data_IF_233618415801
#
_entry.id   IF_233618415801
#
_cell.length_a   1.000
_cell.length_b   1.000
_cell.length_c   1.000
_cell.angle_alpha   90.00
_cell.angle_beta   90.00
_cell.angle_gamma   90.00
#
_symmetry.space_group_name_H-M   'P 1'
#
loop_
_entity.id
_entity.type
_entity.pdbx_description
1 polymer ?
#
# COMPACT_ATOMS: atom_id res chain seq x y z
N UNK A 1 -47.84 -34.38 26.17
CA UNK A 1 -48.00 -33.72 24.82
C UNK A 1 -47.17 -32.17 24.41
N UNK A 2 -48.38 -30.67 24.57
CA UNK A 2 -47.96 -29.71 24.55
C UNK A 2 -46.39 -29.13 25.29
N UNK A 3 -45.75 -30.01 26.48
CA UNK A 3 -44.51 -29.68 26.91
C UNK A 3 -43.13 -30.22 25.88
N UNK A 4 -43.75 -31.40 25.77
CA UNK A 4 -42.61 -32.24 24.90
C UNK A 4 -42.35 -31.48 23.93
N UNK A 5 -43.41 -31.06 23.15
CA UNK A 5 -43.66 -29.91 22.07
C UNK A 5 -43.03 -28.51 22.27
N UNK A 6 -42.81 -28.04 23.46
CA UNK A 6 -42.34 -26.93 23.82
C UNK A 6 -40.54 -27.32 23.97
N UNK A 7 -40.51 -28.58 24.35
CA UNK A 7 -38.91 -28.34 24.72
C UNK A 7 -38.32 -28.85 23.06
N UNK A 8 -38.82 -29.45 22.47
CA UNK A 8 -38.47 -29.52 21.00
C UNK A 8 -38.27 -28.12 20.02
N UNK A 9 -39.34 -27.04 20.50
CA UNK A 9 -39.20 -25.88 20.01
C UNK A 9 -38.12 -25.51 20.25
N UNK A 10 -37.42 -25.25 21.48
CA UNK A 10 -36.55 -24.41 22.09
C UNK A 10 -35.39 -25.39 21.85
N UNK A 11 -34.78 -26.32 21.61
CA UNK A 11 -33.86 -26.89 21.34
C UNK A 11 -33.73 -27.07 19.34
N UNK A 12 -34.80 -26.71 18.95
CA UNK A 12 -34.22 -26.36 17.50
C UNK A 12 -33.84 -24.70 17.53
N UNK A 13 -34.33 -23.64 17.80
CA UNK A 13 -34.20 -22.41 17.96
C UNK A 13 -33.02 -22.52 19.00
N UNK A 14 -32.61 -23.29 19.72
CA UNK A 14 -31.10 -23.24 20.26
C UNK A 14 -29.82 -23.82 19.13
N UNK A 15 -30.40 -24.36 18.40
CA UNK A 15 -29.65 -25.15 17.25
C UNK A 15 -29.25 -24.31 16.54
N UNK A 16 -30.34 -23.45 16.04
CA UNK A 16 -30.27 -22.86 14.83
C UNK A 16 -29.30 -21.02 15.22
N UNK A 17 -29.81 -20.68 16.58
CA UNK A 17 -28.89 -19.51 17.14
C UNK A 17 -26.95 -20.20 16.81
N UNK A 18 -26.95 -21.47 17.78
CA UNK A 18 -25.34 -21.80 17.38
C UNK A 18 -25.28 -22.21 15.46
N UNK A 19 -25.91 -22.39 15.15
CA UNK A 19 -25.32 -22.08 13.89
C UNK A 19 -25.49 -20.94 13.00
N UNK A 20 -25.98 -20.06 13.46
CA UNK A 20 -25.92 -18.44 12.94
C UNK A 20 -24.11 -17.99 13.57
N UNK A 21 -23.91 -18.09 15.14
CA UNK A 21 -22.81 -18.16 15.82
C UNK A 21 -22.06 -18.25 15.10
N UNK A 22 -21.65 -19.60 14.39
CA UNK A 22 -20.47 -20.48 14.32
C UNK A 22 -20.42 -20.25 12.69
N UNK A 23 -21.41 -19.68 12.34
CA UNK A 23 -21.03 -18.90 10.81
C UNK A 23 -20.78 -17.73 10.82
N UNK A 24 -20.57 -16.71 11.47
CA UNK A 24 -20.41 -15.27 12.38
C UNK A 24 -19.04 -15.74 12.65
N UNK A 25 -18.57 -17.08 13.29
CA UNK A 25 -17.12 -16.63 13.48
C UNK A 25 -16.44 -17.51 12.33
N UNK A 26 -16.76 -18.68 11.57
CA UNK A 26 -15.85 -19.02 10.61
C UNK A 26 -15.83 -18.08 9.37
N UNK A 27 -15.76 -16.62 9.58
CA UNK A 27 -15.50 -15.95 8.32
C UNK A 27 -14.38 -15.66 8.26
N UNK A 28 -13.70 -16.69 7.64
CA UNK A 28 -11.72 -17.06 7.47
C UNK A 28 -12.31 -16.79 6.42
N UNK A 29 -11.71 -15.23 5.91
CA UNK A 29 -11.90 -14.81 4.68
C UNK A 29 -10.56 -15.68 3.66
N UNK A 30 -11.57 -16.05 2.48
CA UNK A 30 -10.75 -16.73 1.14
C UNK A 30 -9.79 -16.68 1.40
N UNK A 31 -9.28 -15.47 1.10
CA UNK A 31 -7.82 -14.75 0.92
C UNK A 31 -7.09 -14.69 1.81
N UNK A 32 -7.55 -14.87 3.76
CA UNK A 32 -5.97 -15.31 4.71
C UNK A 32 -5.91 -16.57 4.41
N UNK A 33 -6.77 -17.41 3.80
CA UNK A 33 -6.33 -19.23 3.68
C UNK A 33 -6.01 -18.85 2.36
N UNK A 34 -5.66 -18.85 1.94
CA UNK A 34 -4.88 -18.76 0.51
C UNK A 34 -3.39 -17.99 0.90
N UNK A 35 -3.28 -17.09 1.51
CA UNK A 35 -2.01 -16.90 2.01
C UNK A 35 -1.13 -17.77 3.22
N UNK A 36 -2.21 -17.79 3.75
CA UNK A 36 -1.55 -18.84 4.98
C UNK A 36 -1.23 -20.37 4.48
N UNK A 37 -1.99 -20.94 3.01
CA UNK A 37 -1.58 -22.04 2.63
C UNK A 37 -0.40 -21.79 1.58
N UNK A 38 -0.04 -20.31 1.03
CA UNK A 38 0.90 -19.91 0.14
C UNK A 38 2.55 -19.89 1.17
N UNK A 39 2.49 -20.34 2.64
CA UNK A 39 3.29 -20.02 3.45
C UNK A 39 3.09 -18.61 4.27
N UNK A 40 2.37 -17.21 3.49
CA UNK A 40 2.54 -15.98 3.81
C UNK A 40 1.63 -15.51 5.21
N UNK A 41 2.86 -15.08 6.49
CA UNK A 41 2.69 -14.78 7.52
C UNK A 41 1.21 -13.55 7.24
N UNK A 42 0.23 -13.81 7.84
CA UNK A 42 -1.12 -12.64 7.86
C UNK A 42 -0.72 -12.18 8.99
N UNK A 43 -0.49 -10.62 8.91
CA UNK A 43 -0.71 -9.71 10.13
C UNK A 43 -2.39 -8.75 10.16
N UNK A 44 -2.34 -7.61 10.74
CA UNK A 44 -3.23 -6.86 10.57
C UNK A 44 -3.63 -6.33 9.38
N UNK A 45 -2.96 -6.07 8.34
CA UNK A 45 -2.88 -5.48 6.85
C UNK A 45 -3.36 -6.16 6.13
N UNK A 46 -3.18 -7.81 6.30
CA UNK A 46 -4.05 -8.69 5.84
C UNK A 46 -5.24 -8.97 5.74
N UNK A 47 -5.74 -9.02 7.59
CA UNK A 47 -6.56 -8.66 8.13
C UNK A 47 -8.04 -8.08 7.51
N UNK A 48 -6.97 -6.82 7.45
CA UNK A 48 -7.76 -5.40 6.85
C UNK A 48 -8.50 -5.52 5.46
N UNK A 49 -7.48 -6.24 4.84
CA UNK A 49 -7.74 -6.36 2.65
C UNK A 49 -8.65 -7.40 2.57
N UNK A 50 -8.58 -7.99 3.76
CA UNK A 50 -9.81 -9.81 3.39
C UNK A 50 -11.03 -8.99 3.70
N UNK A 51 -11.11 -7.90 4.25
CA UNK A 51 -12.68 -7.48 4.55
C UNK A 51 -13.12 -6.12 3.36
N UNK A 52 -12.93 -6.09 2.01
CA UNK A 52 -12.75 -5.72 0.89
C UNK A 52 -12.11 -4.71 0.09
N UNK A 53 -12.67 -3.78 -0.20
CA UNK A 53 -11.63 -3.09 -1.16
C UNK A 53 -11.64 -1.94 -0.22
N UNK A 54 -10.05 -1.48 0.01
CA UNK A 54 -9.60 -0.32 0.55
C UNK A 54 -8.95 0.78 -0.22
N UNK A 55 -8.53 -0.01 -1.22
CA UNK A 55 -7.58 0.95 -2.39
C UNK A 55 -8.82 1.69 -3.48
N UNK A 56 -8.67 2.34 -4.09
CA UNK A 56 -9.36 3.36 -4.96
C UNK A 56 -8.38 4.04 -6.11
N UNK A 57 -8.78 3.68 -7.09
CA UNK A 57 -7.78 4.68 -8.01
C UNK A 57 -7.71 6.15 -7.89
N UNK A 58 -6.37 6.71 -7.87
CA UNK A 58 -6.67 7.94 -8.05
C UNK A 58 -6.61 8.46 -9.30
N UNK A 59 -7.62 9.65 -9.54
CA UNK A 59 -7.78 10.37 -10.38
C UNK A 59 -6.37 10.89 -11.34
N UNK A 60 -5.88 11.61 -10.76
CA UNK A 60 -4.80 12.58 -10.82
C UNK A 60 -3.66 12.04 -9.88
N UNK A 61 -2.44 11.87 -10.64
CA UNK A 61 -0.92 11.76 -9.83
C UNK A 61 -0.89 12.64 -9.11
N UNK A 62 -0.83 14.15 -8.99
CA UNK A 62 -0.36 14.90 -8.08
C UNK A 62 -1.80 15.87 -7.49
N UNK A 63 -1.48 16.45 -6.07
CA UNK A 63 -1.82 17.17 -5.81
C UNK A 63 -2.50 18.41 -6.15
N UNK A 64 -3.03 19.23 -6.09
CA UNK A 64 -3.85 20.82 -6.62
C UNK A 64 -2.42 21.74 -6.58
N UNK A 65 -1.95 21.66 -5.06
CA UNK A 65 -0.62 22.25 -4.96
C UNK A 65 0.58 22.01 -6.03
N UNK A 66 1.02 20.53 -6.00
CA UNK A 66 2.02 20.13 -7.16
C UNK A 66 1.38 20.66 -8.20
N UNK A 67 0.25 20.37 -9.04
CA UNK A 67 -0.43 20.70 -10.38
C UNK A 67 -0.18 22.40 -10.55
N UNK A 68 -0.41 23.02 -9.84
CA UNK A 68 0.22 24.70 -9.79
C UNK A 68 1.17 24.77 -9.86
N UNK A 69 2.31 24.12 -9.27
CA UNK A 69 4.08 24.15 -8.84
C UNK A 69 4.43 23.73 -10.42
N UNK A 70 4.05 22.68 -10.72
CA UNK A 70 4.30 21.97 -12.10
C UNK A 70 3.78 22.70 -13.39
N UNK A 71 2.73 23.46 -13.22
CA UNK A 71 2.58 24.64 -14.71
C UNK A 71 3.49 25.43 -14.37
N UNK A 72 3.51 25.97 -13.23
CA UNK A 72 4.84 27.31 -12.93
C UNK A 72 6.23 27.22 -13.31
N UNK A 73 6.95 25.53 -13.31
CA UNK A 73 7.69 24.93 -13.60
C UNK A 73 7.67 24.80 -15.17
N UNK A 74 6.48 24.10 -16.28
CA UNK A 74 6.71 23.98 -17.05
C UNK A 74 6.47 25.58 -18.54
N UNK A 75 6.59 26.59 -17.35
CA UNK A 75 6.40 27.70 -18.19
C UNK A 75 7.81 27.92 -18.43
N UNK A 76 8.73 27.77 -16.95
CA UNK A 76 10.31 28.33 -17.16
C UNK A 76 10.91 27.52 -17.35
N UNK A 77 11.08 26.20 -17.29
CA UNK A 77 12.00 25.00 -17.47
C UNK A 77 11.78 25.46 -19.17
N UNK A 78 13.37 25.10 -19.36
CA UNK A 78 13.83 24.91 -20.87
C UNK A 78 14.11 23.49 -20.92
N UNK A 79 12.30 22.88 -21.58
CA UNK A 79 12.35 21.21 -21.72
C UNK A 79 13.39 20.98 -22.95
N UNK A 80 13.94 21.38 -23.63
CA UNK A 80 14.93 20.87 -24.37
C UNK A 80 15.98 20.48 -23.89
N UNK A 81 16.37 21.18 -22.86
CA UNK A 81 17.63 20.37 -21.62
C UNK A 81 17.33 19.77 -20.73
N UNK A 82 16.00 20.33 -20.21
CA UNK A 82 15.66 19.15 -19.22
C UNK A 82 14.11 18.66 -18.86
N UNK A 83 14.15 17.43 -18.17
CA UNK A 83 13.23 16.56 -17.74
C UNK A 83 12.40 17.01 -16.25
N UNK A 84 11.54 16.98 -16.47
CA UNK A 84 10.53 17.13 -14.82
C UNK A 84 10.39 15.99 -15.01
N UNK A 85 10.43 15.21 -13.39
CA UNK A 85 9.95 13.61 -13.16
C UNK A 85 9.13 13.77 -11.74
N UNK A 86 8.01 13.78 -11.64
CA UNK A 86 7.25 14.17 -10.19
C UNK A 86 6.75 12.79 -9.68
N UNK A 87 7.02 12.88 -8.03
CA UNK A 87 6.83 12.05 -7.50
C UNK A 87 7.67 10.42 -7.49
N UNK A 88 9.07 11.31 -7.40
CA UNK A 88 10.14 10.17 -7.72
C UNK A 88 10.15 9.84 -6.27
N UNK A 89 10.31 8.13 -5.56
CA UNK A 89 10.59 8.29 -4.58
C UNK A 89 12.61 8.19 -4.27
N UNK A 90 12.75 8.55 -2.78
CA UNK A 90 14.21 9.11 -2.25
C UNK A 90 15.46 7.68 -2.73
N UNK A 91 14.51 6.44 -2.36
CA UNK A 91 15.15 5.37 -3.03
C UNK A 91 15.72 5.21 -3.90
N UNK A 92 14.56 5.77 -5.35
CA UNK A 92 15.65 6.30 -6.38
C UNK A 92 15.95 6.92 -7.51
N UNK A 93 16.81 8.16 -6.20
CA UNK A 93 17.81 8.88 -6.15
C UNK A 93 19.19 8.89 -5.25
N UNK A 94 18.82 8.29 -4.31
CA UNK A 94 19.97 8.05 -3.57
C UNK A 94 20.73 6.38 -3.54
N UNK A 95 22.00 6.68 -3.15
CA UNK A 95 22.66 5.34 -3.32
C UNK A 95 23.40 4.89 -1.91
N UNK A 96 23.13 3.79 -1.30
CA UNK A 96 23.83 3.38 0.29
C UNK A 96 25.61 3.79 -0.22
N UNK A 97 26.30 4.39 0.39
CA UNK A 97 28.20 3.88 0.57
C UNK A 97 28.31 2.51 0.30
N UNK A 98 29.21 2.41 -0.45
CA UNK A 98 30.44 1.77 -0.96
C UNK A 98 30.83 0.37 0.01
N UNK A 99 30.68 0.87 1.59
CA UNK A 99 31.10 0.57 2.74
C UNK A 99 29.64 -0.77 3.29
N UNK A 100 28.90 -0.19 2.75
CA UNK A 100 27.57 -1.35 3.41
C UNK A 100 26.86 -2.18 1.75
N UNK A 101 27.71 -3.70 1.80
CA UNK A 101 27.06 -4.59 1.15
C UNK A 101 26.04 -4.67 0.94
N UNK A 102 25.86 -4.21 -0.39
CA UNK A 102 24.55 -4.53 -1.10
C UNK A 102 23.30 -5.84 -1.03
N UNK A 103 22.53 -5.76 -0.65
CA UNK A 103 21.20 -6.79 -0.71
C UNK A 103 21.83 -7.12 0.84
N UNK A 104 22.10 -6.71 1.60
CA UNK A 104 22.65 -6.96 3.31
C UNK A 104 21.50 -6.86 4.24
N UNK A 105 21.26 -7.63 5.01
CA UNK A 105 20.45 -7.47 5.99
C UNK A 105 20.41 -5.64 6.28
N UNK A 106 21.63 -5.33 6.48
CA UNK A 106 21.88 -3.77 7.03
C UNK A 106 21.25 -2.47 5.66
N UNK A 107 22.01 -3.35 4.58
CA UNK A 107 21.02 -2.88 3.38
C UNK A 107 19.39 -2.25 3.28
N UNK A 108 18.91 -3.92 3.61
CA UNK A 108 17.52 -3.69 3.33
C UNK A 108 16.84 -2.58 4.84
N UNK A 109 17.59 -2.91 5.63
CA UNK A 109 17.04 -2.05 6.86
C UNK A 109 17.15 -0.43 6.57
N UNK A 110 18.77 -0.43 5.94
CA UNK A 110 18.40 1.42 5.31
C UNK A 110 17.44 1.92 4.59
N UNK A 111 17.75 0.64 3.08
CA UNK A 111 16.97 0.66 2.14
C UNK A 111 15.28 1.42 2.17
N UNK A 112 14.64 -0.15 3.49
CA UNK A 112 13.07 0.59 3.52
C UNK A 112 12.80 2.00 4.59
N UNK A 113 13.95 2.50 5.32
CA UNK A 113 13.62 3.75 5.49
C UNK A 113 13.61 5.07 4.23
N UNK A 114 14.79 4.77 3.35
CA UNK A 114 14.10 5.73 2.24
C UNK A 114 13.34 5.36 1.13
N UNK A 115 12.95 4.47 0.82
CA UNK A 115 11.41 3.73 0.28
C UNK A 115 10.74 4.33 0.45
N UNK A 116 10.05 4.73 1.70
CA UNK A 116 8.76 5.28 2.19
C UNK A 116 8.62 7.15 2.09
N UNK A 117 9.57 7.67 1.50
CA UNK A 117 10.15 8.77 1.00
C UNK A 117 10.00 8.80 -0.25
N UNK A 118 9.30 10.01 -0.84
CA UNK A 118 9.23 10.55 -2.03
C UNK A 118 9.61 12.01 -2.22
N UNK A 119 9.84 12.80 -3.36
CA UNK A 119 10.15 14.06 -3.38
C UNK A 119 9.38 14.54 -4.46
N UNK A 120 8.70 15.58 -4.15
CA UNK A 120 7.57 16.21 -5.16
C UNK A 120 8.14 16.38 -6.51
N UNK A 121 9.56 17.01 -7.19
CA UNK A 121 9.80 16.88 -8.52
C UNK A 121 11.43 16.92 -8.15
N UNK A 122 12.08 16.08 -9.32
CA UNK A 122 13.30 15.52 -9.71
C UNK A 122 13.59 16.01 -11.39
N UNK A 123 14.29 16.97 -11.14
CA UNK A 123 14.67 17.83 -12.06
C UNK A 123 16.37 17.19 -12.62
N UNK A 124 16.29 16.65 -14.04
CA UNK A 124 17.19 15.74 -14.66
C UNK A 124 17.67 16.82 -16.17
N UNK A 125 18.63 16.23 -16.11
CA UNK A 125 19.51 16.61 -17.82
C UNK A 125 18.98 15.83 -18.64
N UNK A 126 18.22 16.18 -20.32
CA UNK A 126 17.92 15.46 -20.74
C UNK A 126 18.58 14.38 -21.22
N UNK A 127 20.19 14.49 -21.62
CA UNK A 127 20.70 13.51 -22.94
C UNK A 127 20.84 12.05 -21.86
N UNK A 128 21.98 12.91 -20.30
CA UNK A 128 21.95 11.95 -19.73
C UNK A 128 21.75 11.35 -18.76
N UNK A 129 20.55 11.99 -18.46
CA UNK A 129 19.32 11.74 -17.10
C UNK A 129 19.58 12.19 -15.96
N UNK A 130 21.06 12.76 -15.95
CA UNK A 130 21.84 13.40 -14.40
C UNK A 130 21.02 13.82 -13.86
N UNK A 131 20.98 13.57 -12.30
CA UNK A 131 19.95 14.36 -11.57
C UNK A 131 20.76 15.82 -11.12
N UNK A 132 20.08 16.80 -11.04
CA UNK A 132 20.28 18.12 -11.23
C UNK A 132 19.52 18.75 -10.09
N UNK A 133 18.39 18.21 -9.94
CA UNK A 133 17.95 18.72 -8.49
C UNK A 133 16.78 18.31 -7.81
N UNK A 134 16.54 17.88 -6.87
CA UNK A 134 15.05 17.50 -6.34
C UNK A 134 14.71 18.72 -5.09
N UNK A 135 13.00 18.92 -5.56
CA UNK A 135 12.24 20.06 -5.23
C UNK A 135 11.31 19.61 -4.33
N UNK A 136 10.85 20.08 -3.29
CA UNK A 136 9.87 19.90 -1.86
C UNK A 136 8.89 20.67 -1.37
N UNK A 137 7.79 20.75 -1.71
CA UNK A 137 6.58 21.70 -1.36
C UNK A 137 6.22 22.10 -0.31
#
# INVERSE_FOLDING_TARGET
>A
MKLIIFILIVLIIAALLIRIILRSVNQHSPLLMQLHAAGIRTGDAERILSGGEYWQRQKTLLTEREVSFMKGLFRIVDMKRWYLCPQVRVADIVQLNGNIRPRSRQWWQLFRMVSQWHVDVVIVERRSFSIVAAVEL
#
